data_IF_064753654886
#
_entry.id   IF_064753654886
#
_cell.length_a   1.000
_cell.length_b   1.000
_cell.length_c   1.000
_cell.angle_alpha   90.00
_cell.angle_beta   90.00
_cell.angle_gamma   90.00
#
_symmetry.space_group_name_H-M   'P 1'
#
loop_
_entity.id
_entity.type
_entity.pdbx_description
1 polymer ?
#
# COMPACT_ATOMS: atom_id res chain seq x y z
N UNK A 1 5.42 -17.51 15.89
CA UNK A 1 4.39 -17.98 15.38
C UNK A 1 3.27 -17.29 14.36
N UNK A 2 3.75 -16.92 13.04
CA UNK A 2 2.76 -16.44 12.19
C UNK A 2 1.47 -16.56 11.66
N UNK A 3 0.59 -15.58 12.27
CA UNK A 3 -0.82 -15.59 12.53
C UNK A 3 -1.21 -15.42 11.03
N UNK A 4 -0.66 -14.79 10.28
CA UNK A 4 -0.92 -14.71 8.29
C UNK A 4 -0.62 -16.08 7.97
N UNK A 5 0.57 -16.26 7.98
CA UNK A 5 0.56 -18.18 7.68
C UNK A 5 -0.39 -18.99 8.23
N UNK A 6 -0.77 -19.48 9.54
CA UNK A 6 -2.10 -20.21 9.78
C UNK A 6 -2.81 -19.79 9.20
N UNK A 7 -3.45 -18.79 8.57
CA UNK A 7 -4.82 -18.41 7.99
C UNK A 7 -4.98 -18.82 6.72
N UNK A 8 -3.54 -18.32 6.15
CA UNK A 8 -3.48 -18.85 4.45
C UNK A 8 -3.08 -20.13 4.48
N UNK A 9 -2.24 -21.00 4.98
CA UNK A 9 -2.56 -22.59 4.71
C UNK A 9 -4.60 -22.94 5.56
N UNK A 10 -5.00 -22.70 6.61
CA UNK A 10 -6.04 -23.03 6.50
C UNK A 10 -7.01 -22.64 5.22
N UNK A 11 -7.14 -21.89 4.69
CA UNK A 11 -7.68 -21.00 3.06
C UNK A 11 -7.34 -21.79 1.66
N UNK A 12 -5.78 -22.25 2.01
CA UNK A 12 -4.93 -22.99 0.75
C UNK A 12 -5.22 -24.41 0.63
N UNK A 13 -4.44 -25.36 1.86
CA UNK A 13 -4.85 -26.05 2.21
C UNK A 13 -6.27 -26.92 2.50
N UNK A 14 -6.48 -26.66 3.67
CA UNK A 14 -7.99 -27.11 4.52
C UNK A 14 -9.01 -26.45 3.51
N UNK A 15 -9.13 -25.55 2.33
CA UNK A 15 -10.10 -24.83 1.99
C UNK A 15 -11.74 -24.70 2.48
N UNK A 16 -10.92 -24.38 3.68
CA UNK A 16 -11.83 -23.32 4.59
C UNK A 16 -12.77 -22.13 4.36
N UNK A 17 -13.46 -21.96 4.50
CA UNK A 17 -14.42 -20.58 4.47
C UNK A 17 -13.62 -19.38 5.21
N UNK A 18 -13.71 -18.34 5.21
CA UNK A 18 -13.09 -17.26 5.82
C UNK A 18 -13.65 -17.27 7.21
N UNK A 19 -14.95 -17.23 7.18
CA UNK A 19 -15.97 -17.71 8.65
C UNK A 19 -15.27 -18.86 9.47
N UNK A 20 -14.75 -20.18 9.00
CA UNK A 20 -14.67 -21.04 9.73
C UNK A 20 -13.19 -21.10 10.15
N UNK A 21 -12.26 -19.90 9.25
CA UNK A 21 -11.29 -19.57 9.98
C UNK A 21 -10.95 -18.68 11.15
N UNK A 22 -11.99 -17.62 11.21
CA UNK A 22 -12.68 -16.91 12.13
C UNK A 22 -13.08 -17.47 13.23
N UNK A 23 -13.79 -18.50 12.92
CA UNK A 23 -14.11 -19.66 14.45
C UNK A 23 -12.64 -19.93 14.80
N UNK A 24 -11.76 -20.29 14.26
CA UNK A 24 -10.85 -21.54 14.67
C UNK A 24 -10.09 -20.46 15.40
N UNK A 25 -9.89 -18.93 14.79
CA UNK A 25 -8.34 -18.28 14.91
C UNK A 25 -8.70 -17.20 16.18
N UNK A 26 -10.16 -17.34 16.43
CA UNK A 26 -10.48 -16.06 17.13
C UNK A 26 -10.40 -14.59 16.61
N UNK A 27 -10.31 -14.71 15.39
CA UNK A 27 -10.26 -13.27 14.54
C UNK A 27 -11.47 -13.02 14.12
N UNK A 28 -11.98 -11.44 13.95
CA UNK A 28 -12.69 -10.97 12.97
C UNK A 28 -12.81 -11.35 11.44
N UNK A 29 -13.95 -11.77 10.91
CA UNK A 29 -14.02 -12.19 9.60
C UNK A 29 -13.56 -11.43 8.95
N UNK A 30 -13.52 -9.91 9.33
CA UNK A 30 -12.97 -9.10 8.41
C UNK A 30 -11.29 -8.77 8.51
N UNK A 31 -10.69 -9.30 10.06
CA UNK A 31 -8.97 -9.42 9.79
C UNK A 31 -8.60 -10.45 8.76
N UNK A 32 -9.89 -11.27 9.07
CA UNK A 32 -9.21 -12.50 8.13
C UNK A 32 -9.11 -12.75 6.61
N UNK A 33 -10.82 -11.60 5.93
CA UNK A 33 -10.49 -11.06 4.79
C UNK A 33 -9.68 -10.46 3.92
N UNK A 34 -9.19 -9.25 5.58
CA UNK A 34 -7.89 -8.30 4.73
C UNK A 34 -6.50 -9.08 4.84
N UNK A 35 -6.54 -10.10 5.54
CA UNK A 35 -5.23 -10.34 5.67
C UNK A 35 -4.92 -11.39 4.24
N UNK A 36 -6.32 -11.70 3.45
CA UNK A 36 -6.21 -13.11 2.74
C UNK A 36 -6.17 -12.00 1.21
N UNK A 37 -6.89 -11.28 1.16
CA UNK A 37 -6.69 -10.24 0.05
C UNK A 37 -5.00 -9.27 0.43
N UNK A 38 -4.95 -8.62 1.59
CA UNK A 38 -3.75 -7.96 1.50
C UNK A 38 -2.60 -8.23 1.02
N UNK A 39 -2.36 -9.73 0.48
CA UNK A 39 -0.74 -10.39 0.13
C UNK A 39 -0.24 -10.08 -1.35
N UNK A 40 -1.45 -9.31 -2.16
CA UNK A 40 -1.44 -9.67 -3.74
C UNK A 40 -1.27 -8.02 -3.88
N UNK A 41 -1.99 -6.86 -3.39
CA UNK A 41 -1.80 -5.61 -3.82
C UNK A 41 -0.91 -4.74 -3.53
N UNK A 42 0.25 -4.57 -4.06
CA UNK A 42 0.72 -3.42 -3.99
C UNK A 42 2.61 -3.23 -3.30
N UNK A 43 3.20 -3.77 -3.60
CA UNK A 43 4.89 -3.46 -3.57
C UNK A 43 4.53 -1.91 -3.08
N UNK A 44 4.47 -1.62 -2.23
CA UNK A 44 4.35 0.55 -1.92
C UNK A 44 5.40 1.01 -2.99
N UNK A 45 4.41 1.73 -3.80
CA UNK A 45 5.04 2.13 -5.13
C UNK A 45 5.31 3.24 -4.69
N UNK A 46 6.18 3.80 -4.19
CA UNK A 46 6.52 5.13 -3.64
C UNK A 46 5.83 6.32 -4.77
N UNK A 47 5.10 7.11 -4.33
CA UNK A 47 4.42 8.01 -5.15
C UNK A 47 4.52 9.66 -4.19
N UNK A 48 5.79 10.08 -4.71
CA UNK A 48 6.31 11.43 -4.34
C UNK A 48 5.25 12.56 -5.12
N UNK A 49 3.97 13.03 -4.36
CA UNK A 49 3.95 14.17 -5.57
C UNK A 49 4.94 14.94 -5.68
N UNK A 50 4.51 15.48 -7.35
CA UNK A 50 5.69 16.64 -7.85
C UNK A 50 5.35 17.96 -6.78
N UNK A 51 5.77 18.10 -5.66
CA UNK A 51 6.15 19.47 -4.91
C UNK A 51 7.37 20.46 -5.72
N UNK A 52 6.90 21.55 -6.20
CA UNK A 52 7.85 22.53 -6.16
C UNK A 52 8.96 22.90 -5.21
N UNK A 53 10.34 22.72 -5.49
CA UNK A 53 11.19 22.19 -4.97
C UNK A 53 11.88 23.74 -5.51
N UNK A 54 13.03 24.09 -4.44
CA UNK A 54 13.70 25.10 -4.56
C UNK A 54 14.22 25.51 -5.95
N UNK A 55 14.62 24.46 -6.79
CA UNK A 55 15.30 24.33 -8.22
C UNK A 55 14.13 24.21 -9.30
N UNK A 56 12.88 24.29 -9.18
CA UNK A 56 11.76 24.37 -10.35
C UNK A 56 12.39 25.62 -10.58
N UNK A 57 13.04 25.60 -11.92
CA UNK A 57 13.29 26.38 -13.08
C UNK A 57 13.86 28.27 -12.21
N UNK A 58 14.78 27.83 -11.71
CA UNK A 58 15.01 29.65 -11.26
C UNK A 58 15.84 29.80 -13.27
N UNK A 59 14.83 30.63 -13.66
CA UNK A 59 15.04 31.35 -15.02
C UNK A 59 16.08 32.42 -14.77
N UNK A 60 17.35 32.26 -15.49
CA UNK A 60 18.38 33.30 -15.41
C UNK A 60 18.54 33.80 -16.76
N UNK A 61 17.39 34.57 -16.75
CA UNK A 61 16.83 35.32 -18.09
C UNK A 61 16.76 37.16 -17.87
N UNK A 62 17.40 37.81 -17.84
CA UNK A 62 17.80 38.94 -18.56
C UNK A 62 16.89 39.99 -17.15
N UNK A 63 17.32 40.82 -16.08
CA UNK A 63 17.43 42.03 -16.32
C UNK A 63 17.85 42.81 -17.01
N UNK A 64 16.60 43.92 -17.34
CA UNK A 64 17.19 45.10 -18.29
C UNK A 64 16.61 44.99 -19.87
N UNK A 65 15.37 45.70 -20.08
CA UNK A 65 15.37 46.18 -21.04
C UNK A 65 14.96 47.64 -20.39
N UNK A 66 15.67 48.95 -20.15
CA UNK A 66 15.54 49.75 -20.13
C UNK A 66 16.41 50.44 -21.45
N UNK A 67 15.39 50.69 -22.41
CA UNK A 67 15.52 52.37 -23.02
C UNK A 67 14.32 52.53 -24.31
N UNK A 68 14.11 53.66 -23.79
CA UNK A 68 13.11 54.40 -24.70
C UNK A 68 11.34 54.29 -24.25
#
# INVERSE_FOLDING_TARGET
MDMIGRIRRLHTRDKLSEREIARKTGLSRNTVSKWLHASVNETPKYRREPRPNKLSVNRPGFFGDLNL
#
